data_IF_346193954221
#
_entry.id   IF_346193954221
#
_cell.length_a   1.000
_cell.length_b   1.000
_cell.length_c   1.000
_cell.angle_alpha   90.00
_cell.angle_beta   90.00
_cell.angle_gamma   90.00
#
_symmetry.space_group_name_H-M   'P 1'
#
loop_
_entity.id
_entity.type
_entity.pdbx_description
1 polymer ?
#
# COMPACT_ATOMS: atom_id res chain seq x y z
N UNK A 1 -3.87 41.26 17.42
CA UNK A 1 -2.70 39.79 17.74
C UNK A 1 -3.65 38.89 17.12
N UNK A 2 -3.55 38.69 15.88
CA UNK A 2 -4.69 36.96 15.86
C UNK A 2 -3.40 36.29 16.75
N UNK A 3 -4.66 35.32 17.29
CA UNK A 3 -3.90 34.31 18.57
C UNK A 3 -3.41 33.23 17.41
N UNK A 4 -2.31 32.61 17.38
CA UNK A 4 -1.80 31.42 16.24
C UNK A 4 -2.73 29.99 17.38
N UNK A 5 -3.17 29.56 15.97
CA UNK A 5 -4.11 28.37 16.12
C UNK A 5 -3.07 27.31 17.38
N UNK A 6 -3.99 26.78 18.10
CA UNK A 6 -3.34 25.61 19.40
C UNK A 6 -2.90 24.36 18.53
N UNK A 7 -1.62 24.49 18.61
CA UNK A 7 -1.01 23.13 17.87
C UNK A 7 -1.47 22.41 18.54
N UNK A 8 -2.23 21.26 18.02
CA UNK A 8 -2.66 20.05 17.81
C UNK A 8 -1.58 18.79 18.71
N UNK A 9 -1.65 18.46 19.53
CA UNK A 9 -0.42 17.22 20.36
C UNK A 9 -0.68 16.77 19.27
N UNK A 10 -1.02 16.42 18.34
CA UNK A 10 -0.59 15.43 17.02
C UNK A 10 0.40 16.09 16.11
N UNK A 11 0.65 17.75 16.63
CA UNK A 11 2.12 18.34 15.69
C UNK A 11 3.12 18.33 15.94
N UNK A 12 3.27 17.81 17.46
CA UNK A 12 4.49 17.39 17.95
C UNK A 12 4.98 15.97 17.83
N UNK A 13 4.06 14.92 17.32
CA UNK A 13 4.69 13.85 17.22
C UNK A 13 5.53 13.42 16.02
N UNK A 14 6.72 13.59 15.61
CA UNK A 14 7.63 13.08 14.88
C UNK A 14 6.70 12.35 13.33
N UNK A 15 6.87 12.49 12.39
CA UNK A 15 6.50 11.99 11.19
C UNK A 15 6.93 10.83 10.68
N UNK A 16 8.23 10.02 11.31
CA UNK A 16 8.72 9.38 11.01
C UNK A 16 7.66 7.80 11.99
N UNK A 17 7.11 8.41 13.04
CA UNK A 17 6.20 7.61 13.66
C UNK A 17 4.84 7.41 13.63
N UNK A 18 4.24 8.22 12.29
CA UNK A 18 3.04 7.99 11.53
C UNK A 18 3.38 7.09 10.66
N UNK A 19 4.47 6.98 9.72
CA UNK A 19 4.90 6.11 8.77
C UNK A 19 5.15 4.61 9.22
N UNK A 20 5.60 4.94 10.44
CA UNK A 20 6.12 3.24 11.24
C UNK A 20 4.83 2.73 11.87
N UNK A 21 3.93 3.34 12.47
CA UNK A 21 2.68 3.39 13.07
C UNK A 21 1.97 2.83 11.82
N UNK A 22 1.55 3.49 10.62
CA UNK A 22 0.79 3.39 9.53
C UNK A 22 1.27 1.85 9.66
N UNK A 23 2.89 1.79 8.82
CA UNK A 23 2.88 0.59 8.46
C UNK A 23 2.91 -1.06 9.24
N UNK A 24 3.18 -0.64 10.45
CA UNK A 24 2.85 -1.76 11.55
C UNK A 24 1.26 -2.32 11.52
N UNK A 25 0.19 -0.88 11.89
CA UNK A 25 -0.99 -1.38 11.98
C UNK A 25 -1.65 -2.34 10.33
N UNK A 26 -1.06 -1.58 9.16
CA UNK A 26 -1.76 -1.91 8.03
C UNK A 26 -1.26 -3.52 7.74
N UNK A 27 0.10 -4.21 8.58
CA UNK A 27 0.36 -5.43 7.54
C UNK A 27 -0.13 -6.22 9.06
N UNK A 28 -0.88 -5.55 10.20
CA UNK A 28 -1.42 -6.43 11.16
C UNK A 28 -2.38 -6.51 10.66
N UNK A 29 -3.83 -5.87 10.05
CA UNK A 29 -4.68 -5.94 9.58
C UNK A 29 -4.33 -6.96 8.64
N UNK A 30 -3.40 -7.08 7.27
CA UNK A 30 -3.52 -7.98 6.50
C UNK A 30 -2.96 -9.30 6.91
N UNK A 31 -2.18 -9.35 7.74
CA UNK A 31 -2.33 -10.58 8.75
C UNK A 31 -3.42 -11.28 8.92
N UNK A 32 -4.58 -10.36 10.03
CA UNK A 32 -5.58 -10.83 10.25
C UNK A 32 -6.48 -11.28 8.78
N UNK A 33 -6.49 -10.41 7.59
CA UNK A 33 -7.26 -11.00 6.73
C UNK A 33 -6.81 -12.04 5.68
N UNK A 34 -5.76 -12.90 6.26
CA UNK A 34 -5.35 -14.42 5.19
C UNK A 34 -6.13 -15.30 5.89
N UNK A 35 -6.94 -15.00 7.37
CA UNK A 35 -7.88 -16.33 7.87
C UNK A 35 -9.03 -16.20 7.20
N UNK A 36 -9.45 -15.01 6.49
CA UNK A 36 -10.10 -14.83 5.47
C UNK A 36 -10.94 -15.49 4.12
N UNK A 37 -9.60 -15.94 3.50
CA UNK A 37 -9.36 -16.39 2.48
C UNK A 37 -9.81 -17.65 1.84
N UNK A 38 -10.22 -18.69 3.37
CA UNK A 38 -10.04 -20.07 3.40
C UNK A 38 -12.17 -19.81 3.12
N UNK A 39 -12.70 -18.92 3.23
CA UNK A 39 -13.90 -18.28 3.42
C UNK A 39 -14.25 -17.53 1.63
N UNK A 40 -13.37 -16.76 1.34
CA UNK A 40 -13.30 -15.84 0.32
C UNK A 40 -12.33 -15.75 -0.18
N UNK A 41 -12.26 -15.00 -1.70
CA UNK A 41 -11.58 -15.01 -2.54
C UNK A 41 -10.70 -13.65 -2.00
N UNK A 42 -9.32 -13.60 -2.10
CA UNK A 42 -8.51 -12.80 -1.46
C UNK A 42 -8.60 -11.23 -1.97
N UNK A 43 -8.77 -11.22 -3.82
CA UNK A 43 -9.67 -10.03 -4.12
C UNK A 43 -11.05 -9.66 -3.58
N UNK A 44 -11.66 -10.48 -3.24
CA UNK A 44 -13.37 -9.72 -2.22
C UNK A 44 -12.64 -9.63 -1.00
N UNK A 45 -11.87 -10.29 -0.51
CA UNK A 45 -11.37 -9.52 0.90
C UNK A 45 -10.60 -8.20 0.98
N UNK A 46 -10.08 -8.15 -0.16
CA UNK A 46 -9.57 -6.74 -0.35
C UNK A 46 -10.79 -6.22 -1.19
N UNK A 47 -11.74 -5.81 -1.84
CA UNK A 47 -12.84 -4.92 -2.07
C UNK A 47 -13.49 -4.83 -0.84
N UNK A 48 -13.59 -5.85 0.19
CA UNK A 48 -14.36 -5.19 1.47
C UNK A 48 -13.84 -4.46 2.30
N UNK A 49 -12.32 -4.49 2.30
CA UNK A 49 -11.70 -3.70 3.18
C UNK A 49 -11.46 -2.14 2.50
N UNK A 50 -11.51 -1.88 0.81
CA UNK A 50 -12.02 -0.68 0.25
C UNK A 50 -13.49 -0.44 0.73
N UNK A 51 -13.88 -0.55 0.38
CA UNK A 51 -15.53 -0.49 0.60
C UNK A 51 -15.53 -0.35 1.91
N UNK A 52 -15.27 -0.71 3.16
CA UNK A 52 -15.29 -0.27 4.61
C UNK A 52 -14.95 1.25 4.65
N UNK A 53 -13.32 1.34 4.00
CA UNK A 53 -12.96 2.48 4.46
C UNK A 53 -13.25 3.50 3.43
N UNK A 54 -13.84 3.38 2.09
CA UNK A 54 -14.70 4.21 1.09
C UNK A 54 -16.12 4.80 2.33
N UNK A 55 -16.44 3.65 3.17
CA UNK A 55 -17.67 4.04 3.53
C UNK A 55 -17.55 5.01 4.77
N UNK A 56 -16.87 4.79 5.90
CA UNK A 56 -16.11 5.88 6.78
C UNK A 56 -15.40 6.74 6.37
N UNK A 57 -14.55 6.83 5.02
CA UNK A 57 -13.77 8.08 4.74
C UNK A 57 -14.64 9.19 4.24
N UNK A 58 -15.81 8.71 3.28
CA UNK A 58 -16.70 8.88 2.91
C UNK A 58 -17.85 9.95 3.41
N UNK A 59 -18.10 9.16 4.91
CA UNK A 59 -19.11 9.14 6.11
C UNK A 59 -18.43 11.18 6.59
N UNK A 60 -16.80 10.55 6.54
CA UNK A 60 -16.13 11.47 7.73
C UNK A 60 -15.65 13.22 6.82
N UNK A 61 -15.36 12.78 5.68
CA UNK A 61 -14.50 14.00 4.90
C UNK A 61 -15.57 14.58 3.98
N UNK A 62 -17.01 13.86 3.96
CA UNK A 62 -17.96 14.12 2.84
C UNK A 62 -17.58 14.85 1.64
N UNK A 63 -16.64 14.06 0.73
CA UNK A 63 -16.25 14.77 -0.71
C UNK A 63 -17.30 15.61 -1.60
N UNK A 64 -18.59 15.56 -1.82
CA UNK A 64 -19.58 15.61 -2.38
C UNK A 64 -19.95 17.25 -1.93
N UNK A 65 -19.62 18.00 -0.56
CA UNK A 65 -19.51 18.80 -0.31
C UNK A 65 -18.57 20.19 -1.20
N UNK A 66 -17.75 19.35 -1.72
CA UNK A 66 -16.37 20.46 -2.59
C UNK A 66 -16.84 20.38 -4.01
N UNK A 67 -16.48 21.35 -4.20
CA UNK A 67 -16.31 21.50 -5.73
C UNK A 67 -15.74 21.30 -6.89
N UNK A 68 -15.74 20.21 -7.40
CA UNK A 68 -15.34 18.95 -8.02
C UNK A 68 -15.25 19.79 -9.88
N UNK A 69 -13.99 19.64 -10.16
CA UNK A 69 -13.92 20.17 -11.81
C UNK A 69 -14.05 18.85 -12.22
N UNK A 70 -14.54 18.48 -13.66
CA UNK A 70 -14.44 17.33 -14.40
C UNK A 70 -13.23 16.47 -14.50
N UNK A 71 -11.95 17.06 -14.63
CA UNK A 71 -10.51 16.80 -14.99
C UNK A 71 -10.33 16.41 -12.89
N UNK A 72 -10.64 17.10 -12.10
CA UNK A 72 -10.15 16.30 -10.65
C UNK A 72 -11.16 15.12 -10.46
N UNK A 73 -12.68 14.78 -10.79
CA UNK A 73 -13.64 13.68 -10.97
C UNK A 73 -13.02 12.85 -11.39
N UNK A 74 -12.22 12.75 -12.81
CA UNK A 74 -11.83 11.42 -13.83
C UNK A 74 -9.92 11.55 -13.22
N UNK A 75 -9.82 12.41 -12.94
CA UNK A 75 -8.27 11.59 -12.04
C UNK A 75 -8.47 10.96 -10.60
N UNK A 76 -9.49 11.47 -9.91
CA UNK A 76 -10.05 10.71 -8.66
C UNK A 76 -10.46 9.43 -9.12
N UNK A 77 -11.00 9.18 -9.88
CA UNK A 77 -11.72 7.52 -10.70
C UNK A 77 -10.50 7.09 -10.94
N UNK A 78 -9.30 7.33 -11.82
CA UNK A 78 -8.23 6.50 -12.45
C UNK A 78 -7.62 6.50 -11.09
N UNK A 79 -7.14 6.92 -10.08
CA UNK A 79 -7.01 7.03 -9.21
C UNK A 79 -7.57 5.77 -7.75
N UNK A 80 -8.50 5.68 -7.80
CA UNK A 80 -9.21 4.47 -7.11
C UNK A 80 -9.46 3.64 -7.77
N UNK A 81 -8.96 3.45 -9.19
CA UNK A 81 -8.63 2.05 -10.09
C UNK A 81 -7.55 1.58 -9.72
N UNK A 82 -6.30 2.70 -9.66
CA UNK A 82 -5.29 2.05 -9.16
C UNK A 82 -4.56 1.61 -7.66
N UNK A 83 -6.03 2.02 -6.83
CA UNK A 83 -6.14 1.64 -5.39
C UNK A 83 -6.54 0.35 -5.43
N UNK A 84 -7.64 0.05 -5.80
CA UNK A 84 -8.19 -1.33 -5.61
C UNK A 84 -7.45 -2.45 -6.63
N UNK A 85 -6.99 -1.88 -7.68
CA UNK A 85 -6.36 -2.95 -8.32
C UNK A 85 -4.79 -3.29 -7.38
N UNK A 86 -4.04 -2.20 -6.93
CA UNK A 86 -3.13 -2.56 -5.97
C UNK A 86 -3.54 -3.90 -4.86
N UNK A 87 -4.65 -3.32 -4.25
CA UNK A 87 -5.27 -4.12 -3.06
C UNK A 87 -5.28 -4.96 -3.61
N UNK A 88 -6.42 -6.09 -4.46
CA UNK A 88 -6.44 -6.92 -4.95
C UNK A 88 -5.88 -7.86 -5.55
N UNK A 89 -4.27 -7.63 -6.27
CA UNK A 89 -3.46 -7.98 -6.82
C UNK A 89 -2.59 -8.16 -5.56
N UNK A 90 -2.33 -7.50 -4.40
CA UNK A 90 -1.38 -7.58 -3.14
C UNK A 90 -2.14 -8.53 -2.48
N UNK A 91 -3.28 -8.74 -2.39
CA UNK A 91 -4.23 -9.74 -1.79
C UNK A 91 -3.80 -11.10 -2.63
N UNK A 92 -3.98 -11.24 -3.96
CA UNK A 92 -4.07 -12.31 -4.15
C UNK A 92 -2.33 -12.89 -4.12
N UNK A 93 -1.40 -11.91 -4.07
CA UNK A 93 -0.49 -12.19 -4.08
C UNK A 93 -0.09 -13.07 -2.35
N UNK A 94 -0.58 -12.24 -1.36
CA UNK A 94 -0.07 -13.11 0.24
C UNK A 94 -0.88 -13.91 0.88
N UNK A 95 -1.98 -14.58 -0.25
CA UNK A 95 -2.37 -15.68 0.06
C UNK A 95 -1.33 -16.85 -0.66
N UNK A 96 -0.10 -16.47 -1.66
CA UNK A 96 0.73 -17.43 -1.90
C UNK A 96 1.95 -17.75 -1.86
N UNK A 97 2.32 -16.30 -0.92
CA UNK A 97 3.45 -15.75 -0.89
C UNK A 97 4.01 -15.17 0.71
N UNK A 98 5.26 -15.34 1.29
CA UNK A 98 5.08 -14.60 2.23
C UNK A 98 5.14 -13.54 2.78
N UNK A 99 4.03 -13.10 3.65
CA UNK A 99 3.89 -11.30 3.75
C UNK A 99 5.44 -10.66 3.76
N UNK A 100 6.60 -10.54 4.19
CA UNK A 100 7.64 -10.05 3.75
C UNK A 100 8.26 -10.26 2.59
N UNK A 101 8.04 -11.11 1.91
CA UNK A 101 8.41 -11.37 0.38
C UNK A 101 7.61 -10.81 -0.66
N UNK A 102 6.36 -10.56 -0.29
CA UNK A 102 5.36 -9.98 -1.19
C UNK A 102 5.41 -8.39 -0.62
N UNK A 103 5.62 -8.25 0.06
CA UNK A 103 5.89 -6.55 0.26
C UNK A 103 6.94 -5.81 -0.13
N UNK A 104 8.32 -6.86 -0.32
CA UNK A 104 9.60 -6.70 -0.71
C UNK A 104 9.64 -6.85 -1.93
N UNK A 105 9.13 -7.45 -2.87
CA UNK A 105 8.81 -7.76 -4.19
C UNK A 105 7.78 -5.87 -4.58
N UNK A 106 6.76 -6.02 -3.93
CA UNK A 106 5.75 -4.60 -4.21
C UNK A 106 6.58 -3.30 -4.82
N UNK A 107 7.77 -3.19 -4.24
CA UNK A 107 8.57 -2.14 -3.52
C UNK A 107 8.99 -1.95 -5.25
N UNK A 108 9.14 -2.73 -6.01
CA UNK A 108 9.38 -2.77 -7.18
C UNK A 108 8.59 -1.28 -7.94
N UNK A 109 7.43 -1.45 -7.40
CA UNK A 109 6.69 0.16 -7.98
C UNK A 109 7.33 1.22 -7.66
N UNK A 110 7.97 1.85 -6.61
CA UNK A 110 8.42 2.63 -6.18
C UNK A 110 9.76 2.91 -6.92
N UNK A 111 10.59 1.65 -7.27
CA UNK A 111 11.90 1.64 -7.98
C UNK A 111 11.07 2.25 -9.55
N UNK A 112 10.16 1.46 -9.94
CA UNK A 112 10.12 1.77 -11.46
C UNK A 112 9.44 3.25 -11.84
N UNK A 113 8.67 3.87 -10.48
CA UNK A 113 8.38 5.44 -10.71
C UNK A 113 9.80 6.14 -11.24
N UNK A 114 11.04 5.88 -10.29
CA UNK A 114 11.93 6.19 -10.21
C UNK A 114 12.90 6.44 -11.40
N UNK A 115 13.06 5.43 -11.70
CA UNK A 115 13.51 4.72 -13.01
C UNK A 115 12.86 5.98 -14.17
N UNK A 116 11.95 5.86 -14.39
CA UNK A 116 11.25 6.39 -15.93
C UNK A 116 10.97 7.93 -14.90
N UNK A 117 10.79 8.32 -14.06
CA UNK A 117 10.86 10.00 -13.92
C UNK A 117 12.51 10.37 -13.41
N UNK A 118 13.49 9.55 -13.40
CA UNK A 118 14.93 10.01 -13.00
C UNK A 118 15.85 10.27 -14.13
N UNK A 119 16.74 11.16 -13.60
CA UNK A 119 18.07 11.45 -14.22
C UNK A 119 19.42 10.93 -13.81
N UNK A 120 20.10 10.59 -14.72
CA UNK A 120 21.60 10.04 -14.01
C UNK A 120 21.65 8.99 -13.83
N UNK A 121 22.79 8.27 -13.16
CA UNK A 121 23.21 6.84 -12.90
C UNK A 121 22.24 6.52 -11.49
N UNK A 122 21.65 7.10 -10.93
CA UNK A 122 21.15 6.53 -9.85
C UNK A 122 19.69 5.63 -9.84
N UNK A 123 19.37 5.73 -10.86
CA UNK A 123 17.79 5.17 -11.29
C UNK A 123 18.82 3.99 -11.76
N UNK A 124 19.45 3.94 -12.57
CA UNK A 124 19.87 2.97 -12.89
C UNK A 124 20.56 1.53 -11.94
N UNK A 125 21.65 2.43 -10.99
CA UNK A 125 21.69 1.75 -9.48
C UNK A 125 20.61 1.22 -9.38
N UNK A 126 20.14 1.79 -8.87
CA UNK A 126 18.52 1.71 -7.95
C UNK A 126 17.52 0.33 -8.47
N UNK A 127 17.56 0.61 -10.06
CA UNK A 127 16.85 -0.92 -10.81
C UNK A 127 18.07 -2.04 -10.82
N UNK A 128 19.33 -1.62 -10.99
CA UNK A 128 19.91 -3.18 -10.86
C UNK A 128 19.82 -4.05 -9.17
N UNK A 129 19.87 -2.75 -8.31
CA UNK A 129 20.09 -3.22 -6.87
C UNK A 129 18.54 -3.79 -7.03
N UNK A 130 17.59 -3.63 -7.18
CA UNK A 130 15.97 -4.01 -7.09
C UNK A 130 15.91 -5.51 -7.73
N UNK A 131 16.18 -4.88 -8.98
CA UNK A 131 16.35 -6.38 -10.20
C UNK A 131 17.19 -7.63 -8.73
N UNK A 132 18.58 -7.65 -8.37
CA UNK A 132 19.25 -8.65 -7.79
C UNK A 132 18.33 -8.84 -6.42
N UNK A 133 17.65 -7.51 -5.72
CA UNK A 133 17.04 -7.79 -4.85
C UNK A 133 15.85 -9.20 -5.21
N UNK A 134 15.03 -8.94 -6.49
CA UNK A 134 13.98 -9.93 -6.60
C UNK A 134 14.23 -11.25 -7.01
N UNK A 135 15.86 -11.31 -7.79
CA UNK A 135 16.32 -12.56 -7.86
C UNK A 135 16.71 -13.54 -6.58
N UNK A 136 17.58 -12.40 -5.80
CA UNK A 136 17.65 -13.07 -4.47
C UNK A 136 16.14 -13.85 -4.29
N UNK A 137 14.81 -13.07 -3.82
CA UNK A 137 14.13 -13.25 -3.06
C UNK A 137 13.36 -14.58 -3.80
N UNK A 138 12.65 -14.25 -5.35
CA UNK A 138 12.50 -15.67 -5.92
C UNK A 138 13.34 -16.66 -6.41
N UNK A 139 14.81 -16.65 -6.68
CA UNK A 139 15.49 -17.72 -7.11
C UNK A 139 15.81 -18.23 -5.50
N UNK A 140 16.19 -17.68 -4.49
CA UNK A 140 16.96 -17.68 -3.53
C UNK A 140 16.40 -18.05 -2.59
N UNK A 141 15.27 -17.34 -2.18
CA UNK A 141 13.86 -17.10 -0.76
C UNK A 141 13.02 -17.90 -0.88
N UNK A 142 12.49 -18.21 -2.09
CA UNK A 142 11.19 -18.73 -2.47
C UNK A 142 10.99 -20.22 -3.03
N UNK A 143 10.83 -20.43 -2.72
CA UNK A 143 10.75 -22.16 -3.81
C UNK A 143 9.51 -22.31 -4.57
N UNK A 144 10.29 -22.15 -5.93
CA UNK A 144 9.22 -21.98 -7.13
C UNK A 144 8.17 -23.27 -7.64
N UNK A 145 8.59 -24.37 -6.99
CA UNK A 145 7.84 -26.11 -6.99
C UNK A 145 6.78 -25.88 -5.89
N UNK A 146 6.50 -24.66 -5.34
CA UNK A 146 5.33 -24.80 -4.17
C UNK A 146 4.22 -24.41 -4.76
N UNK A 147 3.21 -25.12 -4.79
CA UNK A 147 1.89 -24.77 -6.16
C UNK A 147 1.66 -23.20 -5.76
N UNK A 148 1.11 -22.05 -6.73
CA UNK A 148 1.08 -21.06 -6.42
C UNK A 148 1.92 -20.31 -6.08
N UNK A 149 3.07 -20.19 -5.83
CA UNK A 149 4.25 -19.58 -5.71
C UNK A 149 4.44 -18.67 -7.45
N UNK A 150 4.26 -19.04 -8.22
CA UNK A 150 4.88 -18.11 -9.63
C UNK A 150 3.72 -17.27 -9.50
N UNK A 151 3.01 -17.90 -9.29
CA UNK A 151 1.09 -17.01 -9.33
C UNK A 151 1.31 -15.95 -9.24
N UNK A 152 1.92 -16.61 -7.44
CA UNK A 152 1.93 -15.44 -6.25
C UNK A 152 3.08 -13.97 -6.65
N UNK A 153 3.84 -14.32 -7.29
CA UNK A 153 5.25 -13.45 -7.88
C UNK A 153 4.72 -12.68 -8.70
N UNK A 154 3.51 -13.37 -10.27
CA UNK A 154 2.87 -12.30 -11.36
C UNK A 154 1.69 -11.25 -10.39
N UNK A 155 1.06 -11.79 -9.67
CA UNK A 155 -0.02 -11.34 -8.73
C UNK A 155 1.15 -9.73 -8.10
N UNK A 156 2.42 -10.01 -7.37
CA UNK A 156 3.21 -9.08 -6.92
C UNK A 156 3.61 -8.09 -8.05
N UNK A 157 3.89 -8.09 -8.80
CA UNK A 157 4.40 -7.64 -10.12
C UNK A 157 3.53 -6.53 -10.55
N UNK A 158 1.92 -7.52 -10.32
CA UNK A 158 0.75 -6.75 -11.04
C UNK A 158 0.32 -5.65 -10.21
N UNK A 159 0.53 -6.10 -8.31
CA UNK A 159 0.49 -4.72 -7.49
C UNK A 159 1.54 -3.74 -7.23
N UNK A 160 3.13 -4.21 -7.83
CA UNK A 160 3.92 -3.04 -8.00
C UNK A 160 3.55 -2.11 -9.17
N UNK A 161 3.13 -2.09 -10.08
CA UNK A 161 2.85 -1.66 -11.32
C UNK A 161 2.06 -0.55 -10.87
N UNK A 162 0.71 -1.15 -10.62
CA UNK A 162 -0.49 -0.33 -10.12
C UNK A 162 0.03 0.55 -8.79
N UNK A 163 0.76 0.46 -7.51
CA UNK A 163 1.46 0.95 -6.92
C UNK A 163 2.08 2.30 -7.49
N UNK A 164 3.10 2.24 -8.45
CA UNK A 164 3.84 2.95 -9.95
C UNK A 164 2.31 3.94 -10.12
N UNK A 165 1.82 3.48 -10.97
CA UNK A 165 0.38 4.27 -11.04
C UNK A 165 -0.02 4.78 -10.05
N UNK A 166 -0.30 4.34 -8.70
CA UNK A 166 -0.94 5.08 -8.13
C UNK A 166 -0.37 6.17 -7.54
N UNK A 167 1.55 6.24 -7.26
CA UNK A 167 2.38 7.00 -7.02
C UNK A 167 1.84 8.41 -8.08
N UNK A 168 2.20 8.19 -9.27
CA UNK A 168 2.04 9.07 -10.67
C UNK A 168 0.79 9.93 -10.77
N UNK A 169 -0.38 9.25 -10.21
CA UNK A 169 -1.70 9.71 -10.21
C UNK A 169 -1.81 10.50 -8.90
N UNK A 170 -1.44 10.34 -7.59
CA UNK A 170 -1.42 10.58 -6.89
C UNK A 170 -0.85 12.04 -6.55
N UNK A 171 0.12 11.96 -7.14
CA UNK A 171 0.81 13.45 -6.80
C UNK A 171 -0.10 14.76 -7.66
N UNK A 172 -0.28 14.16 -8.83
CA UNK A 172 -1.11 14.82 -9.35
C UNK A 172 -2.92 15.73 -8.74
N UNK A 173 -3.25 14.70 -7.30
CA UNK A 173 -4.61 15.54 -6.71
C UNK A 173 -3.70 15.84 -5.42
N UNK A 174 -2.28 15.51 -5.27
CA UNK A 174 -2.04 15.82 -3.80
C UNK A 174 -2.04 17.87 -3.91
N UNK A 175 -2.05 18.47 -4.85
CA UNK A 175 -1.89 19.98 -4.75
C UNK A 175 -2.92 20.67 -4.58
N UNK A 176 -4.37 20.39 -4.83
CA UNK A 176 -5.52 21.19 -4.60
C UNK A 176 -6.15 21.07 -4.02
N UNK A 177 -6.46 19.92 -2.83
CA UNK A 177 -7.36 19.74 -2.00
C UNK A 177 -6.49 19.05 -0.53
N UNK A 178 -7.56 18.84 0.81
CA UNK A 178 -7.00 17.69 1.46
C UNK A 178 -6.93 16.58 0.87
N UNK A 179 -5.43 15.97 1.33
CA UNK A 179 -5.20 14.30 0.75
C UNK A 179 -6.37 13.52 1.61
N UNK A 180 -6.79 14.13 2.49
CA UNK A 180 -8.09 12.67 2.87
C UNK A 180 -9.01 12.43 1.95
N UNK A 181 -9.64 13.74 1.62
CA UNK A 181 -10.84 13.95 0.65
C UNK A 181 -10.78 13.58 -0.76
N UNK A 182 -9.51 13.59 -1.30
CA UNK A 182 -8.75 13.15 -2.34
C UNK A 182 -8.83 11.47 -1.76
N UNK A 183 -8.53 10.86 -1.02
CA UNK A 183 -8.52 9.85 -0.86
C UNK A 183 -10.04 8.99 -0.42
N UNK A 184 -10.77 9.25 0.22
CA UNK A 184 -12.11 9.74 0.26
C UNK A 184 -12.81 9.00 -0.75
N UNK A 185 -12.83 10.03 -1.51
CA UNK A 185 -13.60 10.17 -2.96
C UNK A 185 -13.00 8.94 -3.55
N UNK A 186 -11.61 9.12 -3.88
CA UNK A 186 -11.21 7.93 -5.07
C UNK A 186 -11.20 6.59 -4.30
N UNK A 187 -11.18 6.06 -3.07
CA UNK A 187 -11.63 4.87 -2.76
C UNK A 187 -13.03 4.20 -2.84
N UNK A 188 -13.94 5.61 -3.09
CA UNK A 188 -15.45 5.55 -3.13
C UNK A 188 -15.66 5.20 -4.52
N UNK A 189 -14.53 5.32 -5.43
CA UNK A 189 -14.97 5.08 -6.85
C UNK A 189 -14.32 4.06 -7.04
N UNK A 190 -13.41 3.63 -6.20
CA UNK A 190 -12.50 2.56 -6.42
C UNK A 190 -13.51 1.07 -6.03
N UNK A 191 -14.20 1.37 -4.99
CA UNK A 191 -15.33 0.40 -4.64
C UNK A 191 -16.24 0.07 -5.23
N UNK A 192 -16.61 1.01 -6.03
CA UNK A 192 -17.88 1.18 -6.58
C UNK A 192 -17.88 0.11 -8.42
N UNK A 193 -16.83 0.75 -8.76
CA UNK A 193 -16.01 0.38 -10.00
C UNK A 193 -16.01 -1.52 -9.82
N UNK A 194 -15.23 -1.51 -9.05
CA UNK A 194 -15.18 -2.97 -8.42
C UNK A 194 -16.53 -3.97 -7.98
N UNK A 195 -17.01 -2.91 -7.49
CA UNK A 195 -18.18 -4.21 -7.05
C UNK A 195 -18.61 -4.96 -8.17
N UNK A 196 -18.51 -4.33 -9.21
CA UNK A 196 -19.64 -5.00 -10.05
C UNK A 196 -18.96 -6.54 -10.29
N UNK A 197 -17.51 -6.84 -10.16
CA UNK A 197 -16.93 -8.24 -10.73
C UNK A 197 -16.77 -8.77 -8.79
N UNK A 198 -16.28 -7.66 -7.73
CA UNK A 198 -16.09 -8.45 -6.57
C UNK A 198 -17.02 -8.34 -5.55
N UNK A 199 -17.99 -7.91 -6.04
CA UNK A 199 -18.89 -7.78 -5.20
C UNK A 199 -19.44 -9.00 -4.66
N UNK A 200 -19.77 -10.08 -5.86
CA UNK A 200 -20.50 -11.16 -5.69
C UNK A 200 -19.78 -12.58 -5.13
N UNK A 201 -18.28 -11.98 -5.75
CA UNK A 201 -17.61 -12.88 -4.59
C UNK A 201 -17.23 -12.65 -2.79
N UNK A 202 -17.95 -11.27 -2.43
CA UNK A 202 -17.46 -10.76 -1.41
C UNK A 202 -19.05 -11.00 -0.56
N UNK A 203 -20.06 -12.04 -0.95
CA UNK A 203 -21.15 -12.47 -0.19
C UNK A 203 -21.12 -13.00 0.88
N UNK A 204 -19.64 -14.42 0.96
CA UNK A 204 -19.27 -14.48 1.85
C UNK A 204 -19.13 -13.46 3.34
N UNK A 205 -18.66 -12.28 3.00
CA UNK A 205 -18.79 -11.61 4.13
C UNK A 205 -20.23 -11.53 4.73
N UNK A 206 -21.08 -11.51 4.78
CA UNK A 206 -22.53 -11.59 5.43
C UNK A 206 -22.98 -12.74 6.21
N UNK A 207 -22.37 -13.98 5.95
CA UNK A 207 -22.45 -15.66 6.20
C UNK A 207 -22.58 -15.30 7.95
N UNK A 208 -21.81 -14.84 8.56
CA UNK A 208 -22.26 -14.23 10.25
C UNK A 208 -21.37 -12.96 10.45
N UNK A 209 -22.24 -12.46 11.90
CA UNK A 209 -21.87 -11.34 12.35
C UNK A 209 -20.11 -11.36 12.65
N UNK A 210 -19.74 -11.97 12.81
CA UNK A 210 -18.61 -12.70 13.60
C UNK A 210 -17.47 -12.19 12.10
N UNK A 211 -17.42 -12.93 10.91
CA UNK A 211 -16.54 -12.51 9.47
C UNK A 211 -17.00 -11.19 9.09
N UNK A 212 -18.25 -10.40 9.18
CA UNK A 212 -18.47 -8.81 8.90
C UNK A 212 -17.62 -8.00 9.95
N UNK A 213 -17.42 -8.44 10.99
CA UNK A 213 -16.98 -7.75 12.08
C UNK A 213 -15.83 -8.17 11.69
N UNK A 214 -14.71 -8.88 11.66
CA UNK A 214 -13.52 -8.99 11.04
C UNK A 214 -13.06 -8.63 9.34
N UNK A 215 -14.06 -8.06 9.20
CA UNK A 215 -13.61 -7.62 7.63
C UNK A 215 -13.80 -6.35 7.92
N UNK A 216 -14.51 -5.35 8.88
CA UNK A 216 -15.01 -4.42 9.56
C UNK A 216 -13.46 -4.08 9.97
N UNK A 217 -12.95 -4.95 11.02
CA UNK A 217 -11.57 -4.56 11.78
C UNK A 217 -10.09 -4.61 10.36
N UNK A 218 -10.16 -5.53 9.42
CA UNK A 218 -9.41 -5.46 8.57
C UNK A 218 -9.42 -4.33 7.61
N UNK A 219 -10.91 -3.72 7.13
CA UNK A 219 -10.60 -2.50 6.76
C UNK A 219 -10.14 -0.92 7.76
N UNK A 220 -10.37 -0.83 8.64
CA UNK A 220 -10.32 -0.24 9.35
C UNK A 220 -8.19 -0.24 9.40
N UNK A 221 -8.17 -1.30 10.25
CA UNK A 221 -6.39 -1.56 10.34
C UNK A 221 -5.64 -1.70 9.05
N UNK A 222 -6.13 -1.91 8.23
CA UNK A 222 -5.45 -1.54 6.72
C UNK A 222 -5.93 -0.73 6.10
N UNK A 223 -6.46 0.06 5.78
CA UNK A 223 -6.82 1.09 5.09
C UNK A 223 -7.16 2.53 6.06
N UNK A 224 -8.54 2.80 6.51
CA UNK A 224 -8.45 3.92 7.07
C UNK A 224 -7.44 4.32 7.81
N UNK A 225 -6.81 3.97 9.21
CA UNK A 225 -6.23 4.40 9.78
C UNK A 225 -4.65 4.49 9.32
N UNK A 226 -4.39 3.43 8.68
CA UNK A 226 -2.66 3.92 7.76
C UNK A 226 -2.73 5.15 7.02
N UNK A 227 -3.57 4.95 5.68
CA UNK A 227 -3.85 6.23 5.12
C UNK A 227 -4.11 7.29 5.46
N UNK A 228 -4.69 7.72 6.27
CA UNK A 228 -4.86 8.31 7.34
C UNK A 228 -3.86 9.30 7.95
N UNK A 229 -2.74 8.05 8.96
CA UNK A 229 -1.13 8.55 8.97
C UNK A 229 -0.23 8.74 8.26
N UNK A 230 -0.47 8.26 6.60
CA UNK A 230 0.28 8.45 5.66
C UNK A 230 -0.10 9.94 4.94
N UNK A 231 -1.15 9.97 4.93
CA UNK A 231 -1.64 11.55 4.66
C UNK A 231 -1.44 12.70 5.62
N UNK A 232 -1.12 12.07 6.93
CA UNK A 232 -0.53 13.47 7.62
C UNK A 232 0.97 13.16 7.79
N UNK A 233 1.32 12.17 7.48
CA UNK A 233 3.11 12.17 7.80
C UNK A 233 3.28 12.91 6.46
N UNK A 234 2.67 12.80 5.05
CA UNK A 234 3.05 13.34 3.71
C UNK A 234 3.23 15.05 3.70
N UNK A 235 2.23 15.55 4.53
CA UNK A 235 1.65 16.85 4.82
C UNK A 235 2.80 17.96 5.61
N UNK A 236 3.87 16.58 5.98
CA UNK A 236 4.71 17.50 7.46
C UNK A 236 6.31 17.02 6.80
N UNK A 237 6.26 16.18 5.93
CA UNK A 237 8.00 15.78 5.23
C UNK A 237 8.15 15.98 3.83
N UNK A 238 9.23 16.40 3.24
CA UNK A 238 9.80 16.23 2.55
C UNK A 238 9.26 14.76 1.47
N UNK A 239 8.82 14.57 0.21
CA UNK A 239 8.54 13.14 -0.96
C UNK A 239 9.58 12.28 -0.59
N UNK A 240 11.06 12.85 -0.70
CA UNK A 240 12.29 12.43 -0.34
C UNK A 240 12.54 11.49 0.97
N UNK A 241 12.37 12.41 1.74
CA UNK A 241 11.93 11.98 3.47
C UNK A 241 11.08 10.82 3.71
N UNK A 242 9.83 11.26 3.29
CA UNK A 242 8.70 10.26 2.81
C UNK A 242 9.40 8.60 2.31
N UNK A 243 9.87 9.12 1.53
CA UNK A 243 9.87 7.59 0.65
C UNK A 243 11.28 7.13 0.96
N UNK A 244 12.34 7.75 2.15
CA UNK A 244 13.19 7.38 3.04
C UNK A 244 12.60 6.33 4.03
N UNK A 245 11.32 6.77 4.54
CA UNK A 245 10.94 6.24 5.81
C UNK A 245 10.20 5.02 5.14
N UNK A 246 9.53 4.92 4.04
CA UNK A 246 8.55 3.96 3.59
C UNK A 246 9.52 2.79 3.13
N UNK A 247 11.06 3.11 3.04
CA UNK A 247 12.00 2.04 2.90
C UNK A 247 12.25 0.46 3.80
N UNK A 248 11.48 1.10 5.05
CA UNK A 248 11.46 0.31 6.61
C UNK A 248 9.97 -0.29 6.25
N UNK A 249 9.31 -0.40 5.51
CA UNK A 249 8.21 -1.25 5.24
C UNK A 249 8.17 -2.58 4.97
N UNK A 250 9.15 -3.05 4.02
CA UNK A 250 9.54 -4.35 4.06
C UNK A 250 10.00 -5.21 5.15
N UNK A 251 11.10 -4.62 6.11
CA UNK A 251 10.94 -5.14 7.43
C UNK A 251 10.08 -5.21 8.26
N UNK A 252 9.31 -4.33 8.22
CA UNK A 252 8.43 -4.51 9.28
C UNK A 252 7.27 -5.31 8.95
N UNK A 253 7.10 -5.74 7.62
CA UNK A 253 5.69 -6.25 6.90
C UNK A 253 6.52 -7.98 7.32
N UNK A 254 7.72 -8.45 7.23
CA UNK A 254 8.48 -9.22 7.73
C UNK A 254 8.33 -10.03 9.12
N UNK A 255 8.86 -8.58 9.67
CA UNK A 255 8.40 -8.49 11.20
C UNK A 255 6.77 -9.35 11.80
N UNK A 256 6.09 -9.16 11.40
CA UNK A 256 4.44 -8.98 11.08
C UNK A 256 4.48 -10.68 10.53
N UNK A 257 4.71 -10.75 9.82
CA UNK A 257 4.40 -12.08 9.00
C UNK A 257 5.32 -13.68 9.97
N UNK A 258 7.06 -12.93 10.52
CA UNK A 258 7.18 -13.99 11.14
C UNK A 258 6.36 -14.32 12.96
N UNK A 259 5.78 -12.92 12.81
CA UNK A 259 5.58 -12.98 14.63
C UNK A 259 3.83 -13.41 14.68
N UNK A 260 2.81 -12.85 13.96
CA UNK A 260 1.47 -13.16 13.52
C UNK A 260 1.66 -14.65 12.77
N UNK A 261 2.18 -14.74 11.67
CA UNK A 261 2.08 -16.04 10.46
C UNK A 261 2.64 -17.16 10.83
N UNK A 262 4.04 -16.88 11.81
CA UNK A 262 4.92 -18.12 11.53
C UNK A 262 5.81 -18.41 10.75
N UNK A 263 6.16 -17.17 10.00
CA UNK A 263 6.32 -17.07 8.19
C UNK A 263 8.13 -16.48 8.42
N UNK A 264 8.94 -17.32 9.22
CA UNK A 264 10.70 -17.02 8.90
C UNK A 264 10.91 -16.95 7.66
N UNK A 265 11.53 -15.86 7.28
CA UNK A 265 12.24 -15.46 6.57
C UNK A 265 13.70 -16.34 6.31
N UNK A 266 13.78 -16.39 4.90
CA UNK A 266 14.94 -17.16 4.15
C UNK A 266 15.88 -16.33 4.09
N UNK A 267 16.98 -16.76 3.94
CA UNK A 267 18.66 -16.07 3.69
C UNK A 267 18.25 -15.46 2.59
N UNK A 268 18.18 -15.77 1.60
CA UNK A 268 17.59 -15.28 0.20
C UNK A 268 16.46 -14.16 0.48
N UNK A 269 15.29 -14.42 0.99
CA UNK A 269 14.46 -13.76 1.10
C UNK A 269 15.31 -11.97 1.70
N UNK A 270 15.93 -12.37 3.28
CA UNK A 270 16.37 -11.55 4.10
C UNK A 270 17.42 -10.16 3.08
N UNK A 271 18.17 -11.37 2.23
CA UNK A 271 19.17 -10.25 1.55
C UNK A 271 18.59 -9.66 0.16
N UNK A 272 17.39 -10.39 -0.30
CA UNK A 272 16.58 -9.45 -1.28
C UNK A 272 15.74 -8.08 -0.63
N UNK A 273 15.35 -8.54 0.47
CA UNK A 273 14.86 -7.30 1.44
C UNK A 273 16.03 -5.92 0.82
N UNK A 274 17.13 -6.20 1.96
CA UNK A 274 18.20 -5.35 2.20
C UNK A 274 18.55 -4.68 0.93
N UNK A 275 18.44 -5.30 -0.14
CA UNK A 275 18.82 -5.00 -1.60
C UNK A 275 17.48 -3.92 -1.82
N UNK A 276 16.70 -4.31 -1.94
CA UNK A 276 15.43 -3.94 -2.11
C UNK A 276 15.19 -2.78 -1.36
N UNK A 277 15.47 -2.64 -0.18
CA UNK A 277 15.37 -1.54 0.85
C UNK A 277 16.68 -0.58 0.28
N UNK A 278 17.86 -0.77 0.12
CA UNK A 278 18.72 -0.14 -0.43
C UNK A 278 18.73 0.70 -1.95
N UNK A 279 18.25 0.16 -2.48
CA UNK A 279 17.38 0.53 -3.84
C UNK A 279 16.34 1.91 -3.92
N UNK A 280 15.31 1.37 -2.71
CA UNK A 280 14.21 2.26 -2.50
C UNK A 280 14.86 3.83 -1.86
N UNK A 281 16.42 3.69 -1.31
CA UNK A 281 16.78 4.50 -0.56
C UNK A 281 18.15 5.41 -1.59
N UNK A 282 17.95 4.91 -2.48
CA UNK A 282 18.99 5.38 -3.48
C UNK A 282 17.90 6.32 -4.46
N UNK A 283 16.97 5.59 -4.66
CA UNK A 283 15.99 6.34 -5.83
C UNK A 283 15.28 7.31 -5.40
N UNK A 284 14.84 7.32 -3.76
CA UNK A 284 14.39 8.47 -3.03
C UNK A 284 15.32 9.12 -2.37
N UNK A 285 16.78 9.54 -2.68
CA UNK A 285 17.73 10.40 -2.61
C UNK A 285 18.15 12.07 -3.14
N UNK A 286 17.74 12.61 -2.59
CA UNK A 286 17.72 13.87 -3.02
C UNK A 286 19.40 14.18 -3.76
N UNK A 287 19.86 13.62 -3.48
CA UNK A 287 21.50 13.03 -3.19
C UNK A 287 22.03 12.79 -4.95
N UNK A 288 21.31 11.92 -5.04
CA UNK A 288 21.50 11.01 -6.16
C UNK A 288 20.30 11.41 -7.49
N UNK A 289 19.74 12.62 -7.12
CA UNK A 289 18.69 13.12 -8.65
C UNK A 289 19.18 14.43 -8.90
N UNK A 290 20.72 14.49 -8.65
CA UNK A 290 20.99 15.97 -9.35
C UNK A 290 21.69 15.47 -10.53
#
# INVERSE_FOLDING_TARGET
MPSLPSQSRLDRVPAQFFIVGSALIQYVGAAIAIDLFAQMSPASVAWWRVLVAAIILLAWRRPWREKWSRKDRVTSMVFGVFIISMNSTFYEAIARLPLGAAVSLEFLGPVLVAVLRGRGPAPRIAALLAFAGVVSISGLGLDLDVPGVKAGIVWILLAATAWAGYIMVGQKLASKRSAVSNLAASLGWGALFSSVVLAPGGVGGFTSAHVFGVLVVVGVLSTVIPFSLEALAMSRVSAATFALFTAMLPATSTIVGAVMLRQLPTLGELGGLVLISIAVWIASSPRFQR
#
